data_IF_713355975792
#
_entry.id   IF_713355975792
#
_cell.length_a   1.000
_cell.length_b   1.000
_cell.length_c   1.000
_cell.angle_alpha   90.00
_cell.angle_beta   90.00
_cell.angle_gamma   90.00
#
_symmetry.space_group_name_H-M   'P 1'
#
loop_
_entity.id
_entity.type
_entity.pdbx_description
1 polymer ?
#
# COMPACT_ATOMS: atom_id res chain seq x y z
N UNK A 1 -9.79 17.01 -22.77
CA UNK A 1 -10.88 15.50 -22.48
C UNK A 1 -10.23 14.40 -22.66
N UNK A 2 -9.26 14.15 -23.01
CA UNK A 2 -8.51 12.45 -23.42
C UNK A 2 -7.84 12.63 -21.95
N UNK A 3 -7.12 13.50 -21.51
CA UNK A 3 -6.18 13.03 -20.39
C UNK A 3 -6.57 12.41 -19.18
N UNK A 4 -8.01 12.78 -18.73
CA UNK A 4 -8.60 12.05 -17.62
C UNK A 4 -8.67 10.57 -17.63
N UNK A 5 -8.81 10.11 -19.49
CA UNK A 5 -8.70 8.83 -19.64
C UNK A 5 -7.61 7.96 -19.91
N UNK A 6 -6.48 8.74 -19.63
CA UNK A 6 -5.47 7.86 -19.52
C UNK A 6 -4.62 8.02 -18.06
N UNK A 7 -5.17 8.83 -17.33
CA UNK A 7 -4.91 8.68 -15.90
C UNK A 7 -5.92 7.50 -14.80
N UNK A 8 -6.62 6.85 -15.71
CA UNK A 8 -7.48 5.96 -15.40
C UNK A 8 -6.98 4.69 -15.46
N UNK A 9 -5.72 4.81 -16.11
CA UNK A 9 -4.98 3.58 -16.43
C UNK A 9 -4.17 2.76 -15.71
N UNK A 10 -3.26 4.19 -14.86
CA UNK A 10 -2.65 3.30 -13.78
C UNK A 10 -3.38 3.29 -12.10
N UNK A 11 -2.99 1.71 -11.90
CA UNK A 11 -3.71 1.17 -10.47
C UNK A 11 -2.32 0.40 -9.52
N UNK A 12 -2.78 1.26 -8.56
CA UNK A 12 -1.49 0.60 -7.73
C UNK A 12 -2.35 -0.93 -7.01
N UNK A 13 -1.91 -1.98 -7.28
CA UNK A 13 -1.65 -3.03 -6.74
C UNK A 13 -1.95 -3.23 -5.20
N UNK A 14 -3.03 -3.04 -4.52
CA UNK A 14 -2.88 -3.45 -2.72
C UNK A 14 -3.07 -4.68 -2.26
N UNK A 15 -2.07 -5.37 -1.42
CA UNK A 15 -2.71 -6.28 -1.01
C UNK A 15 -3.15 -6.41 0.39
N UNK A 16 -3.69 -7.23 0.84
CA UNK A 16 -4.76 -7.53 2.32
C UNK A 16 -3.64 -7.81 2.97
N UNK A 17 -2.98 -7.70 4.15
CA UNK A 17 -2.45 -8.61 5.32
C UNK A 17 -2.93 -9.61 5.75
N UNK A 18 -3.92 -9.46 5.92
CA UNK A 18 -5.13 -10.81 6.45
C UNK A 18 -5.34 -11.89 5.66
N UNK A 19 -5.94 -11.42 4.32
CA UNK A 19 -6.65 -12.69 3.82
C UNK A 19 -5.99 -12.26 2.15
N UNK A 20 -5.00 -11.70 2.15
CA UNK A 20 -4.65 -12.16 1.17
C UNK A 20 -4.75 -11.69 -0.22
N UNK A 21 -5.75 -10.99 -0.03
CA UNK A 21 -6.55 -10.94 -1.58
C UNK A 21 -6.12 -9.16 -1.93
N UNK A 22 -6.26 -9.46 -3.81
CA UNK A 22 -5.70 -7.93 -3.95
C UNK A 22 -6.61 -7.13 -5.03
N UNK A 23 -6.45 -5.80 -4.43
CA UNK A 23 -7.46 -4.85 -5.06
C UNK A 23 -6.83 -3.86 -6.11
N UNK A 24 -7.42 -3.11 -6.87
CA UNK A 24 -6.63 -2.37 -7.73
C UNK A 24 -7.05 -0.80 -7.11
N UNK A 25 -6.37 -0.32 -6.75
CA UNK A 25 -6.76 0.89 -6.40
C UNK A 25 -6.24 2.32 -7.76
N UNK A 26 -7.09 3.04 -7.98
CA UNK A 26 -6.59 4.22 -9.47
C UNK A 26 -5.23 4.75 -8.58
N UNK A 27 -4.15 4.97 -9.32
CA UNK A 27 -2.97 5.96 -9.01
C UNK A 27 -3.33 7.23 -8.28
N UNK A 28 -4.91 7.68 -9.24
CA UNK A 28 -4.86 9.54 -8.70
C UNK A 28 -5.84 9.00 -7.61
N UNK A 29 -6.44 8.09 -7.16
CA UNK A 29 -6.93 7.87 -5.53
C UNK A 29 -5.94 7.67 -4.56
N UNK A 30 -4.80 6.72 -4.89
CA UNK A 30 -3.34 6.61 -4.03
C UNK A 30 -3.09 8.25 -3.90
N UNK A 31 -2.64 8.98 -4.87
CA UNK A 31 -1.96 10.18 -4.92
C UNK A 31 -2.46 11.30 -4.46
N UNK A 32 -4.14 11.28 -4.48
CA UNK A 32 -4.35 12.14 -3.56
C UNK A 32 -4.72 11.74 -2.18
N UNK A 33 -5.16 10.77 -1.44
CA UNK A 33 -4.42 10.65 -0.30
C UNK A 33 -3.17 10.69 -0.05
N UNK A 34 -1.92 10.35 -0.51
CA UNK A 34 -0.71 10.56 0.07
C UNK A 34 -0.38 12.34 0.02
N UNK A 35 -1.36 12.56 -0.41
CA UNK A 35 -0.33 14.44 -0.76
C UNK A 35 -1.38 14.60 0.43
N UNK A 36 -2.94 14.78 0.96
CA UNK A 36 -3.54 15.09 2.04
C UNK A 36 -3.56 14.08 3.37
N UNK A 37 -2.60 13.04 3.03
CA UNK A 37 -2.14 12.87 4.75
C UNK A 37 -1.01 14.25 5.30
N UNK A 38 -1.61 14.40 5.91
CA UNK A 38 0.05 15.22 6.84
C UNK A 38 0.62 14.02 8.05
N UNK A 39 0.68 12.84 8.13
CA UNK A 39 0.99 11.84 8.52
C UNK A 39 2.63 11.05 8.27
N UNK A 40 2.75 10.52 8.87
CA UNK A 40 4.75 9.90 8.48
C UNK A 40 4.75 9.39 7.46
N UNK A 41 5.15 10.01 6.13
CA UNK A 41 5.74 9.93 5.09
C UNK A 41 6.31 8.50 4.93
N UNK A 42 6.92 8.02 6.01
CA UNK A 42 7.52 6.52 5.57
C UNK A 42 6.23 5.33 5.44
N UNK A 43 4.72 6.05 5.57
CA UNK A 43 4.00 4.80 5.75
C UNK A 43 2.60 5.31 4.12
N UNK A 44 2.69 3.91 3.63
CA UNK A 44 1.54 4.53 2.45
C UNK A 44 0.74 4.87 2.67
N UNK A 45 -0.38 5.36 1.89
CA UNK A 45 -1.76 5.56 2.22
C UNK A 45 -2.40 3.76 2.24
N UNK A 46 -3.33 3.85 3.18
CA UNK A 46 -3.64 2.84 3.99
C UNK A 46 -5.05 2.72 3.28
N UNK A 47 -5.79 1.22 2.95
CA UNK A 47 -6.82 1.04 2.29
C UNK A 47 -7.31 0.05 3.23
N UNK A 48 -8.63 -0.49 3.50
CA UNK A 48 -9.27 -1.35 4.02
C UNK A 48 -9.64 -1.98 3.04
N UNK A 49 -9.68 -3.66 3.34
CA UNK A 49 -9.93 -4.65 2.43
C UNK A 49 -11.50 -4.63 2.04
N UNK A 50 -11.89 -5.00 1.10
CA UNK A 50 -13.19 -5.16 0.88
C UNK A 50 -14.19 -6.78 1.37
N UNK A 51 -13.09 -7.72 1.01
CA UNK A 51 -13.80 -9.00 1.45
C UNK A 51 -13.32 -9.04 2.96
N UNK A 52 -12.60 -8.53 3.73
CA UNK A 52 -12.35 -8.67 5.52
C UNK A 52 -12.44 -7.15 6.24
N UNK A 53 -12.48 -6.64 5.87
CA UNK A 53 -11.92 -5.01 6.51
C UNK A 53 -10.60 -4.75 6.86
N UNK A 54 -9.58 -5.83 6.67
CA UNK A 54 -8.23 -5.92 7.37
C UNK A 54 -7.35 -5.05 6.26
N UNK A 55 -6.51 -4.52 6.95
CA UNK A 55 -5.69 -3.37 6.19
C UNK A 55 -4.64 -4.05 4.98
N UNK A 56 -4.71 -2.81 4.09
CA UNK A 56 -3.97 -3.50 3.16
C UNK A 56 -2.86 -2.75 2.70
N UNK A 57 -1.70 -3.26 1.61
CA UNK A 57 -0.49 -2.59 1.46
C UNK A 57 -0.04 -2.44 0.40
N UNK A 58 0.44 -1.65 -0.53
CA UNK A 58 0.62 -1.70 -1.95
C UNK A 58 1.71 -2.69 -2.22
N UNK A 59 1.60 -3.67 -3.51
CA UNK A 59 2.98 -4.58 -3.33
C UNK A 59 3.77 -3.81 -3.81
N UNK A 60 3.86 -2.54 -4.53
CA UNK A 60 4.93 -1.25 -5.20
C UNK A 60 4.55 -0.06 -5.34
N UNK A 61 4.64 0.96 -4.69
CA UNK A 61 4.15 2.32 -5.16
C UNK A 61 5.60 3.52 -4.77
N UNK A 62 5.34 4.44 -5.49
CA UNK A 62 6.39 5.69 -5.27
C UNK A 62 5.15 6.42 -4.70
N UNK A 63 5.55 7.36 -3.79
CA UNK A 63 5.33 8.05 -3.04
C UNK A 63 5.28 9.57 -3.83
N UNK A 64 4.38 10.77 -3.40
CA UNK A 64 4.47 12.24 -3.91
C UNK A 64 5.89 12.77 -3.18
N UNK A 65 6.04 12.41 -1.92
CA UNK A 65 7.10 12.58 -1.16
C UNK A 65 8.33 12.12 -1.41
N UNK A 66 8.25 10.57 -2.77
CA UNK A 66 9.75 10.10 -3.06
C UNK A 66 10.08 9.19 -2.86
N UNK A 67 9.50 8.28 -1.34
CA UNK A 67 9.76 6.89 -0.68
C UNK A 67 9.10 6.36 -1.56
N UNK A 68 10.08 4.69 -1.74
CA UNK A 68 8.94 3.69 -2.03
C UNK A 68 8.62 2.75 -1.27
N UNK A 69 7.52 2.13 -1.62
CA UNK A 69 7.00 1.12 -0.75
C UNK A 69 6.74 -0.04 -1.35
N UNK A 70 7.12 -0.99 -0.52
CA UNK A 70 6.90 -2.34 -1.05
C UNK A 70 6.74 -3.14 0.35
N UNK A 71 5.85 -4.14 -0.47
CA UNK A 71 5.36 -5.30 0.53
C UNK A 71 6.42 -6.21 1.24
N UNK A 72 7.49 -6.41 0.72
CA UNK A 72 8.22 -7.47 0.64
C UNK A 72 9.27 -6.77 1.73
N UNK A 73 9.26 -5.81 2.01
CA UNK A 73 9.90 -4.70 3.51
C UNK A 73 9.19 -5.00 4.41
N UNK A 74 8.05 -5.54 4.48
CA UNK A 74 7.13 -5.26 5.25
C UNK A 74 7.05 -7.15 5.83
N UNK A 75 6.61 -7.56 5.15
CA UNK A 75 6.31 -9.51 5.03
C UNK A 75 8.14 -9.71 5.38
N UNK A 76 9.29 -9.71 4.98
CA UNK A 76 10.76 -9.60 6.18
C UNK A 76 10.83 -8.90 7.50
N UNK A 77 10.26 -8.20 7.61
CA UNK A 77 9.94 -7.47 9.30
C UNK A 77 9.69 -8.36 10.09
N UNK A 78 8.20 -8.68 9.52
CA UNK A 78 7.33 -10.08 10.25
C UNK A 78 7.96 -10.98 11.00
N UNK A 79 8.69 -11.80 9.42
CA UNK A 79 9.58 -12.80 10.06
C UNK A 79 10.22 -12.58 10.66
N UNK A 80 11.03 -11.36 10.47
CA UNK A 80 12.18 -11.20 11.75
C UNK A 80 12.14 -10.89 13.00
N UNK A 81 10.54 -10.20 13.24
CA UNK A 81 10.01 -10.14 14.23
C UNK A 81 9.44 -11.39 15.22
N UNK A 82 9.04 -12.28 14.23
CA UNK A 82 7.86 -13.45 14.72
C UNK A 82 9.72 -14.52 15.06
N UNK A 83 10.66 -14.62 14.02
CA UNK A 83 11.90 -15.60 15.01
C UNK A 83 12.40 -15.20 15.76
N UNK A 84 12.89 -13.61 16.53
CA UNK A 84 13.26 -13.07 17.32
C UNK A 84 12.41 -13.28 18.47
N UNK A 85 11.05 -13.77 18.82
CA UNK A 85 10.17 -14.05 19.34
C UNK A 85 10.02 -15.32 20.33
N UNK A 86 10.41 -16.64 19.18
CA UNK A 86 10.81 -17.87 19.28
C UNK A 86 11.84 -18.40 19.96
N UNK A 87 13.03 -17.34 19.95
CA UNK A 87 13.87 -17.82 20.12
C UNK A 87 14.26 -17.13 22.38
N UNK A 88 13.36 -16.49 22.40
CA UNK A 88 12.87 -16.45 24.26
C UNK A 88 12.48 -17.04 24.80
#
# INVERSE_FOLDING_TARGET
MLSKYLQSKEAVNYVCLTCSESEKIPLSVVRDFDRMDDGDPEVPPQFACEACGGAMYPEYYKGVHGYEYRIEDRLVKKEVAENTRVEQ
#
